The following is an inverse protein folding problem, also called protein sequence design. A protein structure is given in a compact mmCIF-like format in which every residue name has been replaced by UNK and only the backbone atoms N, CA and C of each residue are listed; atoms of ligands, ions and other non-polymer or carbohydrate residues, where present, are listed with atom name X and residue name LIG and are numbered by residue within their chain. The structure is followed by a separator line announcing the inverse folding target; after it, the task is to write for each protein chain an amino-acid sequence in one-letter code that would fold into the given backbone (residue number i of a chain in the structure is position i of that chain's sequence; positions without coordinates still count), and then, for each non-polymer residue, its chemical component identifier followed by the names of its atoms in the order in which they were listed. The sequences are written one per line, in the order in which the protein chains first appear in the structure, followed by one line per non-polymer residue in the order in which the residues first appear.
data_IF_211346808003
#
_entry.id   IF_211346808003
#
_cell.length_a   1.000
_cell.length_b   1.000
_cell.length_c   1.000
_cell.angle_alpha   90.00
_cell.angle_beta   90.00
_cell.angle_gamma   90.00
#
_symmetry.space_group_name_H-M   'P 1'
#
loop_
_entity.id
_entity.type
_entity.pdbx_description
1 polymer ?
#
# COMPACT_ATOMS: atom_id res chain seq x y z
N UNK A 1 20.35 19.52 1.04
CA UNK A 1 20.69 18.12 0.97
C UNK A 1 20.51 17.59 2.57
N UNK A 2 19.64 16.34 2.71
CA UNK A 2 20.13 15.37 4.06
C UNK A 2 21.07 14.81 3.77
N UNK A 3 21.61 14.31 4.72
CA UNK A 3 23.01 13.18 4.80
C UNK A 3 22.42 11.53 4.73
N UNK A 4 23.25 10.66 3.82
CA UNK A 4 23.12 9.28 3.98
C UNK A 4 22.87 9.09 5.89
N UNK A 5 23.27 9.70 6.17
CA UNK A 5 23.79 9.35 7.80
C UNK A 5 22.75 9.87 8.71
N UNK A 6 22.49 10.59 8.28
CA UNK A 6 20.96 11.53 8.83
C UNK A 6 19.51 11.02 8.61
N UNK A 7 19.77 10.44 7.40
CA UNK A 7 18.44 9.47 7.15
C UNK A 7 18.20 8.57 7.93
N UNK A 8 19.26 7.57 7.82
CA UNK A 8 19.43 6.43 8.73
C UNK A 8 19.26 6.27 10.03
N UNK A 9 19.73 7.42 11.08
CA UNK A 9 19.30 7.94 11.96
C UNK A 9 18.21 7.95 12.26
N UNK A 10 17.09 8.46 11.37
CA UNK A 10 15.98 8.59 11.48
C UNK A 10 15.01 7.78 11.15
N UNK A 11 15.22 6.58 10.30
CA UNK A 11 14.41 5.43 9.85
C UNK A 11 14.74 4.56 11.24
N UNK A 12 14.08 3.56 11.40
CA UNK A 12 13.99 2.80 12.34
C UNK A 12 14.48 1.22 11.83
N UNK A 13 15.14 0.64 12.46
CA UNK A 13 16.01 -0.44 11.86
C UNK A 13 14.54 -1.38 11.37
N UNK A 14 13.57 -1.42 11.69
CA UNK A 14 12.48 -2.78 11.23
C UNK A 14 12.25 -2.35 10.05
N UNK A 15 12.09 -1.03 9.81
CA UNK A 15 11.42 -0.54 8.57
C UNK A 15 13.02 -1.02 7.04
N UNK A 16 13.86 -0.65 7.77
CA UNK A 16 15.43 -0.74 6.83
C UNK A 16 14.99 -2.58 6.62
N UNK A 17 14.98 -3.42 7.52
CA UNK A 17 14.64 -4.66 7.42
C UNK A 17 13.96 -5.31 6.49
N UNK A 18 12.55 -4.19 6.54
CA UNK A 18 11.16 -4.94 5.89
C UNK A 18 11.67 -4.61 4.22
N UNK A 19 12.24 -3.39 4.54
CA UNK A 19 12.93 -3.07 3.34
C UNK A 19 13.92 -4.50 2.18
N UNK A 20 14.77 -4.63 3.18
CA UNK A 20 15.79 -5.34 2.49
C UNK A 20 14.82 -6.56 2.55
N UNK A 21 13.83 -7.20 3.39
CA UNK A 21 12.81 -8.56 3.21
C UNK A 21 12.16 -8.25 1.99
N UNK A 22 11.32 -6.81 1.25
CA UNK A 22 10.78 -6.91 0.01
C UNK A 22 11.46 -7.15 -1.03
N UNK A 23 13.13 -7.39 -0.84
CA UNK A 23 13.64 -7.43 -1.75
C UNK A 23 14.56 -8.94 -1.93
N UNK A 24 13.59 -9.79 -1.65
CA UNK A 24 14.13 -11.38 -1.55
C UNK A 24 15.34 -11.24 -0.74
N UNK A 25 16.42 -10.42 -0.27
CA UNK A 25 17.36 -10.71 0.28
C UNK A 25 17.28 -11.33 2.06
N UNK A 26 17.91 -12.51 2.12
CA UNK A 26 18.09 -12.85 3.70
C UNK A 26 18.65 -11.72 4.45
N UNK A 27 17.93 -11.51 5.73
CA UNK A 27 18.56 -10.52 6.64
C UNK A 27 18.58 -10.87 8.25
N UNK A 28 19.96 -10.92 8.58
CA UNK A 28 20.31 -11.47 9.87
C UNK A 28 19.94 -10.75 10.97
N UNK A 29 20.06 -10.97 12.03
CA UNK A 29 19.38 -10.51 12.90
C UNK A 29 20.53 -9.80 13.71
N UNK A 30 21.68 -9.82 13.22
CA UNK A 30 23.14 -9.09 13.93
C UNK A 30 22.91 -8.12 12.85
N UNK A 31 22.68 -8.02 11.82
CA UNK A 31 22.76 -6.95 10.79
C UNK A 31 22.76 -5.53 11.46
N UNK A 32 23.59 -4.20 11.36
CA UNK A 32 23.37 -3.24 11.75
C UNK A 32 22.77 -2.38 10.55
N UNK A 33 22.66 -0.71 10.85
CA UNK A 33 21.69 -0.20 10.17
C UNK A 33 22.59 -0.09 9.25
N UNK A 34 23.78 0.20 8.59
CA UNK A 34 24.94 0.97 8.08
C UNK A 34 24.50 -0.89 7.02
N UNK A 35 24.89 -1.78 7.29
CA UNK A 35 24.82 -3.04 6.51
C UNK A 35 23.69 -3.04 5.62
N UNK A 36 21.98 -3.32 6.75
CA UNK A 36 21.50 -2.94 6.06
C UNK A 36 20.92 -1.85 4.39
N UNK A 37 21.75 -0.81 5.22
CA UNK A 37 21.44 0.72 4.19
C UNK A 37 22.26 0.22 2.86
N UNK A 38 23.27 -0.95 3.24
CA UNK A 38 23.95 -1.28 1.92
C UNK A 38 23.21 -2.12 1.05
N UNK A 39 22.48 -2.74 1.20
CA UNK A 39 21.66 -3.65 0.55
C UNK A 39 20.40 -3.07 -0.66
N UNK A 40 20.84 -1.70 0.14
CA UNK A 40 19.47 -0.56 -0.65
C UNK A 40 20.47 0.30 -1.18
N UNK A 41 19.16 1.00 -2.25
CA UNK A 41 19.57 1.76 -3.06
C UNK A 41 19.39 3.13 -2.42
N UNK A 42 20.54 4.11 -2.62
CA UNK A 42 19.90 5.31 -1.95
C UNK A 42 18.76 5.90 -2.57
N UNK A 43 18.05 5.83 -3.27
CA UNK A 43 16.50 6.53 -3.68
C UNK A 43 15.59 5.99 -2.74
N UNK A 44 15.71 4.35 -2.61
CA UNK A 44 14.55 3.78 -1.82
C UNK A 44 15.07 4.30 -0.35
N UNK A 45 16.50 4.59 0.39
CA UNK A 45 16.79 4.88 1.34
C UNK A 45 15.63 6.52 1.77
N UNK A 46 16.02 7.32 0.87
CA UNK A 46 15.23 8.50 0.67
C UNK A 46 13.82 8.45 0.78
N UNK A 47 13.20 7.20 -0.45
CA UNK A 47 11.75 7.43 -0.35
C UNK A 47 11.47 6.62 1.41
N UNK A 48 11.77 5.89 1.97
CA UNK A 48 11.91 5.26 3.35
C UNK A 48 11.97 6.85 4.02
N UNK A 49 12.61 7.29 3.81
CA UNK A 49 12.73 8.81 4.63
C UNK A 49 11.74 9.65 4.48
N UNK A 50 11.35 9.59 3.21
CA UNK A 50 9.91 10.74 2.93
C UNK A 50 8.76 10.43 3.50
N UNK A 51 8.99 8.61 2.88
CA UNK A 51 7.57 8.57 3.74
C UNK A 51 7.38 8.45 5.12
N UNK A 52 8.47 8.29 5.90
CA UNK A 52 8.27 8.71 7.65
C UNK A 52 7.59 9.61 8.02
N UNK A 53 8.52 11.10 6.70
CA UNK A 53 8.00 12.82 7.22
C UNK A 53 6.74 12.71 6.56
N UNK A 54 6.23 11.93 5.23
CA UNK A 54 4.93 12.69 4.98
C UNK A 54 3.73 12.21 5.66
N UNK A 55 4.30 11.15 6.87
CA UNK A 55 3.48 10.90 7.97
C UNK A 55 3.49 11.75 8.89
N UNK A 56 4.02 12.72 9.16
CA UNK A 56 3.62 13.52 10.45
C UNK A 56 3.03 14.95 10.06
N UNK A 57 2.61 14.50 8.59
CA UNK A 57 1.75 15.90 7.77
C UNK A 57 0.34 15.55 7.73
N UNK A 58 -0.80 15.85 8.87
CA UNK A 58 -1.98 15.79 8.94
C UNK A 58 -2.78 14.90 7.30
N UNK A 59 -3.19 14.42 6.71
CA UNK A 59 -3.69 13.77 5.75
C UNK A 59 -4.90 13.96 5.81
N UNK A 60 -5.36 15.22 5.65
CA UNK A 60 -7.38 15.27 5.39
C UNK A 60 -7.57 13.89 4.84
N UNK A 61 -8.73 13.29 6.05
CA UNK A 61 -8.98 12.38 5.67
C UNK A 61 -10.08 12.38 4.61
N UNK A 62 -9.91 11.78 3.57
CA UNK A 62 -10.73 11.80 2.39
C UNK A 62 -12.00 10.88 2.90
N UNK A 63 -12.83 11.03 2.89
CA UNK A 63 -13.99 10.35 3.41
C UNK A 63 -14.83 10.28 1.81
N UNK A 64 -14.33 8.76 1.27
CA UNK A 64 -14.88 8.13 0.45
C UNK A 64 -16.69 8.09 0.21
N UNK A 65 -16.80 9.20 -0.49
CA UNK A 65 -18.65 8.94 -0.44
C UNK A 65 -19.23 7.87 -0.84
N UNK A 66 -19.29 6.59 -0.58
CA UNK A 66 -20.31 5.52 -1.03
C UNK A 66 -21.40 5.62 -1.95
N UNK A 67 -21.06 5.21 -3.10
CA UNK A 67 -22.26 5.61 -4.48
C UNK A 67 -22.98 4.29 -3.67
N UNK A 68 -24.06 4.32 -3.42
CA UNK A 68 -24.89 3.61 -3.42
C UNK A 68 -25.95 3.06 -4.97
N UNK A 69 -25.67 1.99 -5.68
CA UNK A 69 -26.27 1.81 -6.56
C UNK A 69 -27.65 1.54 -6.02
N UNK A 70 -28.49 2.05 -7.11
CA UNK A 70 -29.84 1.57 -6.67
C UNK A 70 -30.26 0.50 -8.13
N UNK A 71 -30.43 -0.80 -7.20
CA UNK A 71 -30.75 -2.17 -8.22
C UNK A 71 -32.30 -1.79 -8.67
N UNK A 72 -31.96 -1.51 -10.07
CA UNK A 72 -33.50 -1.42 -10.80
C UNK A 72 -33.75 -3.53 -10.94
N UNK A 73 -35.05 -3.62 -10.29
CA UNK A 73 -35.20 -4.54 -10.21
C UNK A 73 -36.43 -4.91 -11.40
N UNK A 74 -35.58 -5.47 -13.32
CA UNK A 74 -36.32 -5.68 -14.37
C UNK A 74 -37.09 -7.04 -13.72
N UNK A 75 -38.59 -6.27 -13.58
CA UNK A 75 -39.85 -7.32 -13.43
C UNK A 75 -39.96 -7.89 -14.93
N UNK A 76 -39.63 -9.41 -14.73
CA UNK A 76 -40.04 -10.09 -16.25
C UNK A 76 -41.42 -10.50 -15.91
N UNK A 77 -41.93 -9.94 -17.19
CA UNK A 77 -43.13 -10.54 -17.86
C UNK A 77 -43.48 -11.98 -18.43
N UNK A 78 -43.93 -12.88 -17.57
CA UNK A 78 -44.09 -14.58 -17.98
C UNK A 78 -45.32 -13.89 -18.91
N UNK A 79 -45.16 -14.29 -20.23
CA UNK A 79 -46.26 -14.52 -21.39
C UNK A 79 -46.39 -16.24 -21.23
N UNK A 80 -47.60 -15.91 -20.51
CA UNK A 80 -48.63 -17.32 -20.68
C UNK A 80 -48.97 -17.86 -22.04
N UNK A 81 -48.01 -18.92 -22.52
CA UNK A 81 -48.18 -19.44 -23.78
C UNK A 81 -49.73 -20.52 -23.59
N UNK A 82 -50.70 -20.34 -24.78
CA UNK A 82 -52.02 -20.45 -24.48
C UNK A 82 -51.94 -21.75 -25.23
N UNK A 83 -51.48 -23.14 -24.89
CA UNK A 83 -51.62 -23.99 -25.97
C UNK A 83 -52.88 -24.47 -26.55
N UNK A 84 -53.70 -23.99 -27.97
CA UNK A 84 -54.58 -24.62 -28.85
C UNK A 84 -54.54 -25.99 -29.05
N UNK A 85 -55.21 -26.92 -28.88
CA UNK A 85 -55.29 -28.28 -29.38
C UNK A 85 -56.88 -27.81 -30.25
N UNK A 86 -56.77 -27.84 -31.41
CA UNK A 86 -57.66 -28.73 -31.66
C UNK A 86 -57.73 -28.51 -33.65
#
# INVERSE_FOLDING_TARGET
MVSKTEMLKAIPKVKLESAVRKKRKKVAKSWNKEKLAEQLSFDEIRKLYAGLKAKVKPTKKKVSKKKTTKKVVKKKTTKRKVKRRR
#
